data_IF_875727066525
#
_entry.id   IF_875727066525
#
_cell.length_a   1.000
_cell.length_b   1.000
_cell.length_c   1.000
_cell.angle_alpha   90.00
_cell.angle_beta   90.00
_cell.angle_gamma   90.00
#
_symmetry.space_group_name_H-M   'P 1'
#
loop_
_entity.id
_entity.type
_entity.pdbx_description
1 polymer ?
#
# COMPACT_ATOMS: atom_id res chain seq x y z
N UNK A 1 -16.37 7.45 -1.41
CA UNK A 1 -14.82 6.96 -1.49
C UNK A 1 -14.70 5.31 -1.99
N UNK A 2 -13.90 5.22 -3.21
CA UNK A 2 -13.29 3.83 -3.34
C UNK A 2 -11.97 3.56 -2.63
N UNK A 3 -12.06 2.62 -1.34
CA UNK A 3 -10.91 1.83 -0.71
C UNK A 3 -10.66 0.88 -1.51
N UNK A 4 -9.32 0.55 -1.69
CA UNK A 4 -8.69 -0.72 -2.01
C UNK A 4 -7.58 -1.44 -1.30
N UNK A 5 -7.86 -2.11 -0.55
CA UNK A 5 -7.01 -3.54 -0.02
C UNK A 5 -6.24 -3.82 -0.77
N UNK A 6 -4.52 -3.70 -1.13
CA UNK A 6 -3.57 -4.19 -1.88
C UNK A 6 -2.63 -5.24 -0.66
N UNK A 7 -2.77 -6.23 -1.08
CA UNK A 7 -2.46 -7.41 -0.05
C UNK A 7 -1.10 -8.25 -0.57
N UNK A 8 0.19 -7.91 -0.22
CA UNK A 8 1.75 -8.10 -0.91
C UNK A 8 1.70 -6.76 -1.70
N UNK A 9 2.02 -5.68 -1.77
CA UNK A 9 2.96 -4.87 -2.75
C UNK A 9 4.21 -4.94 -3.20
N UNK A 10 4.79 -5.53 -2.18
CA UNK A 10 6.00 -6.10 -1.95
C UNK A 10 6.45 -6.91 -3.79
N UNK A 11 5.62 -7.68 -4.31
CA UNK A 11 5.81 -8.32 -5.39
C UNK A 11 5.61 -7.76 -6.73
N UNK A 12 5.99 -8.51 -7.72
CA UNK A 12 6.09 -7.99 -8.82
C UNK A 12 4.44 -7.52 -9.24
N UNK A 13 3.46 -8.21 -9.19
CA UNK A 13 2.21 -7.68 -9.58
C UNK A 13 1.91 -6.61 -8.39
N UNK A 14 2.22 -6.44 -7.02
CA UNK A 14 1.10 -5.80 -6.04
C UNK A 14 2.21 -4.14 -6.22
N UNK A 15 3.41 -4.26 -6.71
CA UNK A 15 3.94 -2.97 -6.71
C UNK A 15 3.82 -2.16 -8.55
N UNK A 16 3.65 -3.31 -8.99
CA UNK A 16 2.50 -2.96 -10.63
C UNK A 16 1.38 -2.13 -9.93
N UNK A 17 0.82 -2.39 -9.58
CA UNK A 17 -0.87 -2.04 -9.14
C UNK A 17 -0.78 -0.97 -8.46
N UNK A 18 0.40 -1.00 -7.29
CA UNK A 18 -0.15 0.32 -6.57
C UNK A 18 1.05 1.71 -7.33
N UNK A 19 1.91 0.88 -8.32
CA UNK A 19 2.21 2.03 -9.52
C UNK A 19 1.54 2.97 -9.92
N UNK A 20 0.44 1.87 -10.32
CA UNK A 20 -0.43 2.52 -11.37
C UNK A 20 -1.48 2.95 -10.59
N UNK A 21 -1.68 2.92 -9.16
CA UNK A 21 -2.97 3.87 -8.41
C UNK A 21 -2.30 4.65 -8.39
N UNK A 22 -1.47 5.46 -7.60
CA UNK A 22 -0.22 6.21 -7.41
C UNK A 22 -0.55 7.38 -8.63
N UNK A 23 -0.41 6.31 -10.01
CA UNK A 23 -0.37 7.60 -11.26
C UNK A 23 -1.53 7.94 -11.62
N UNK A 24 -2.73 7.01 -11.57
CA UNK A 24 -3.79 7.39 -11.95
C UNK A 24 -4.50 8.59 -11.08
N UNK A 25 -3.97 9.69 -10.29
CA UNK A 25 -4.60 10.79 -9.60
C UNK A 25 -6.22 10.37 -9.96
N UNK A 26 -6.72 9.36 -9.41
CA UNK A 26 -7.77 9.52 -8.68
C UNK A 26 -8.05 10.50 -7.56
N UNK A 27 -9.07 11.46 -7.85
CA UNK A 27 -9.15 12.64 -6.49
C UNK A 27 -9.94 11.24 -5.63
N UNK A 28 -9.75 11.87 -4.23
CA UNK A 28 -10.18 10.85 -3.26
C UNK A 28 -10.27 9.36 -3.08
N UNK A 29 -9.01 8.76 -3.43
CA UNK A 29 -8.88 7.15 -3.22
C UNK A 29 -8.05 6.78 -1.72
N UNK A 30 -8.72 6.08 -1.09
CA UNK A 30 -7.83 5.34 -0.18
C UNK A 30 -7.16 4.02 -0.62
N UNK A 31 -5.72 3.87 0.10
CA UNK A 31 -5.19 2.60 -0.06
C UNK A 31 -4.57 2.03 0.86
N UNK A 32 -4.75 0.97 1.36
CA UNK A 32 -4.77 -0.11 2.53
C UNK A 32 -3.57 -1.07 1.78
N UNK A 33 -2.70 -0.76 2.23
CA UNK A 33 -1.51 -1.71 1.64
C UNK A 33 -0.85 -2.25 3.25
N UNK A 34 -1.18 -4.25 3.03
CA UNK A 34 -0.48 -4.69 4.09
C UNK A 34 0.56 -5.16 3.24
N UNK A 35 1.81 -5.53 4.21
CA UNK A 35 3.58 -5.85 3.72
C UNK A 35 4.00 -6.60 4.82
N UNK A 36 4.54 -7.61 4.72
CA UNK A 36 5.57 -8.32 5.60
C UNK A 36 6.30 -7.07 6.04
N UNK A 37 7.07 -5.97 5.15
CA UNK A 37 8.44 -5.51 5.37
C UNK A 37 8.44 -4.42 5.03
N UNK A 38 7.92 -3.25 6.21
CA UNK A 38 7.62 -1.96 5.34
C UNK A 38 8.66 -1.08 5.01
N UNK A 39 10.07 -1.72 5.08
CA UNK A 39 11.20 -1.41 4.19
C UNK A 39 11.50 -1.69 3.13
N UNK A 40 11.12 -2.72 2.92
CA UNK A 40 11.32 -3.36 1.72
C UNK A 40 9.82 -2.63 0.32
N UNK A 41 8.98 -1.90 0.75
CA UNK A 41 7.86 -1.26 0.14
C UNK A 41 8.69 0.24 0.04
N UNK A 42 8.89 0.85 0.99
CA UNK A 42 9.62 2.12 1.07
C UNK A 42 11.14 2.33 0.25
N UNK A 43 11.82 1.33 0.60
CA UNK A 43 12.66 1.35 -0.92
C UNK A 43 12.29 1.22 -2.38
N UNK A 44 11.12 0.28 -2.34
CA UNK A 44 10.82 0.28 -3.59
C UNK A 44 9.78 1.47 -3.87
N UNK A 45 9.27 2.12 -3.09
CA UNK A 45 8.29 3.68 -3.44
C UNK A 45 8.79 4.56 -2.14
N UNK A 46 9.86 5.47 -2.19
CA UNK A 46 10.29 6.34 -1.39
C UNK A 46 9.01 7.72 -1.63
N UNK A 47 8.34 7.53 -2.74
CA UNK A 47 7.76 8.76 -3.05
C UNK A 47 6.50 8.49 -1.63
N UNK A 48 6.02 7.39 -1.07
CA UNK A 48 4.88 7.27 0.34
C UNK A 48 4.97 7.54 1.30
N UNK A 49 6.79 8.13 1.67
CA UNK A 49 7.24 8.79 2.95
C UNK A 49 6.84 10.02 2.65
N UNK A 50 6.92 11.06 1.16
CA UNK A 50 6.69 12.39 1.00
C UNK A 50 5.49 12.57 0.85
N UNK A 51 4.49 12.01 -0.03
CA UNK A 51 3.29 12.09 -0.27
C UNK A 51 1.97 12.16 1.11
N UNK A 52 2.21 13.05 1.52
CA UNK A 52 1.42 13.74 2.53
C UNK A 52 -0.25 14.20 1.92
N UNK A 53 -0.09 13.83 0.60
CA UNK A 53 -1.57 14.28 -0.15
C UNK A 53 -1.72 13.31 -1.40
N UNK A 54 -3.49 13.27 -1.80
CA UNK A 54 -3.81 12.13 -2.33
C UNK A 54 -2.96 11.81 -3.79
N UNK A 55 -3.10 10.19 -3.95
CA UNK A 55 -4.03 9.51 -3.01
C UNK A 55 -3.63 8.78 -1.62
N UNK A 56 -4.45 9.07 -0.33
CA UNK A 56 -4.08 8.61 0.94
C UNK A 56 -4.22 6.88 0.93
N UNK A 57 -2.49 7.12 1.59
CA UNK A 57 -1.90 5.09 1.58
C UNK A 57 -1.65 5.04 2.93
N UNK A 58 -2.40 3.83 3.45
CA UNK A 58 -1.96 3.51 4.81
C UNK A 58 -1.38 2.42 4.69
N UNK A 59 -0.20 1.98 5.56
CA UNK A 59 0.94 0.71 5.13
C UNK A 59 0.85 -0.22 6.59
N UNK A 60 0.24 -1.13 7.10
CA UNK A 60 0.22 -1.67 7.97
C UNK A 60 0.97 -3.00 7.40
N UNK A 61 1.83 -3.32 8.31
CA UNK A 61 3.24 -4.32 8.26
C UNK A 61 2.56 -5.41 9.53
N UNK A 62 2.29 -6.61 8.68
CA UNK A 62 1.83 -7.42 8.72
C UNK A 62 2.03 -8.81 8.02
N UNK A 63 1.51 -10.21 8.52
CA UNK A 63 1.55 -11.27 7.65
C UNK A 63 0.17 -11.82 7.23
N UNK A 64 -0.21 -11.78 6.46
CA UNK A 64 -2.21 -12.18 5.90
C UNK A 64 -2.21 -13.51 5.98
N UNK A 65 -0.93 -14.36 6.70
CA UNK A 65 -1.42 -15.71 7.67
C UNK A 65 -1.50 -15.38 9.27
N UNK A 66 -1.41 -14.25 9.57
CA UNK A 66 -1.61 -14.31 11.25
C UNK A 66 -2.77 -14.50 11.21
N UNK A 67 -3.27 -15.52 12.16
CA UNK A 67 -4.73 -15.19 12.81
C UNK A 67 -4.88 -15.00 13.89
N UNK A 68 -3.76 -14.56 14.12
CA UNK A 68 -3.69 -13.62 15.85
C UNK A 68 -3.54 -11.82 15.28
N UNK A 69 -3.72 -11.49 14.12
CA UNK A 69 -3.81 -10.03 13.75
C UNK A 69 -5.52 -9.44 14.25
N UNK A 70 -6.50 -10.53 14.26
CA UNK A 70 -7.67 -10.13 14.31
C UNK A 70 -8.39 -10.15 15.80
N UNK A 71 -7.70 -9.80 16.83
CA UNK A 71 -8.42 -9.56 18.03
C UNK A 71 -7.97 -8.26 18.61
#
# INVERSE_FOLDING_TARGET
MPTYALLGATGATGSSVLRHLLQTQLADLDIDVLVRSKSKLLQAFPCLESTAGNPHVNIVQGNCTDDKALD
#
